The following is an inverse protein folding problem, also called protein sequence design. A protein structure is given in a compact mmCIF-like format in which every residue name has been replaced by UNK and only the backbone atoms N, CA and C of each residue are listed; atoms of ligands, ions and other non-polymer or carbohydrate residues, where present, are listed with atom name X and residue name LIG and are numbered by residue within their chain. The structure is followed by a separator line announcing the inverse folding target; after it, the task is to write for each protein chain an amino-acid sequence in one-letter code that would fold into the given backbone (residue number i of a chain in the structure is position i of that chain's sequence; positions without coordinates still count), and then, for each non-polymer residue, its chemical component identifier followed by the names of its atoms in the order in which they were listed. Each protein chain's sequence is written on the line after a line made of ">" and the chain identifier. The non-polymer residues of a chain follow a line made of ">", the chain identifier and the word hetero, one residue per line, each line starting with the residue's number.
data_IF_999170749992
#
_entry.id   IF_999170749992
#
_cell.length_a   1.000
_cell.length_b   1.000
_cell.length_c   1.000
_cell.angle_alpha   90.00
_cell.angle_beta   90.00
_cell.angle_gamma   90.00
#
_symmetry.space_group_name_H-M   'P 1'
#
loop_
_entity.id
_entity.type
_entity.pdbx_description
1 polymer ?
#
# COMPACT_ATOMS: atom_id res chain seq x y z
N UNK A 1 0.90 -2.96 -0.55
CA UNK A 1 0.30 -1.75 0.91
C UNK A 1 -0.79 -1.19 0.27
N UNK A 2 -1.74 -0.93 0.93
CA UNK A 2 -3.12 -0.44 0.50
C UNK A 2 -3.16 1.20 0.45
N UNK A 3 -3.04 2.05 0.06
CA UNK A 3 -3.15 3.65 -0.20
C UNK A 3 -4.78 3.90 -0.32
N UNK A 4 -5.62 4.68 0.68
CA UNK A 4 -6.39 5.71 0.17
C UNK A 4 -5.91 7.01 -0.42
N UNK A 5 -6.81 7.07 -1.32
CA UNK A 5 -7.18 8.69 -1.79
C UNK A 5 -8.04 9.50 -1.82
N UNK A 6 -8.38 10.38 -1.17
CA UNK A 6 -9.55 11.25 -0.96
C UNK A 6 -9.59 12.29 -1.78
N UNK A 7 -9.61 12.29 -2.87
CA UNK A 7 -10.24 13.79 -3.71
C UNK A 7 -11.03 13.87 -4.85
N UNK A 8 -11.82 15.10 -5.30
CA UNK A 8 -13.13 15.02 -5.76
C UNK A 8 -12.71 15.32 -7.39
N UNK A 9 -11.60 15.52 -7.81
CA UNK A 9 -11.45 16.00 -8.79
C UNK A 9 -10.83 14.74 -9.63
N UNK A 10 -11.66 13.98 -10.25
CA UNK A 10 -11.53 12.80 -10.94
C UNK A 10 -10.28 12.74 -11.65
N UNK A 11 -9.20 13.82 -12.35
CA UNK A 11 -8.56 13.79 -13.32
C UNK A 11 -7.12 13.32 -12.35
N UNK A 12 -7.20 14.44 -11.28
CA UNK A 12 -5.75 14.55 -9.84
C UNK A 12 -6.12 12.97 -9.86
N UNK A 13 -7.61 12.37 -8.89
CA UNK A 13 -7.30 11.14 -8.44
C UNK A 13 -6.73 9.91 -9.34
N UNK A 14 -7.01 10.04 -10.72
CA UNK A 14 -7.05 9.07 -11.62
C UNK A 14 -5.58 9.21 -11.84
N UNK A 15 -4.76 10.26 -11.92
CA UNK A 15 -3.38 10.38 -12.17
C UNK A 15 -2.68 9.71 -11.31
N UNK A 16 -3.23 9.75 -9.71
CA UNK A 16 -2.79 9.65 -8.34
C UNK A 16 -2.58 8.11 -8.70
N UNK A 17 -4.06 7.13 -8.87
CA UNK A 17 -4.41 5.92 -8.53
C UNK A 17 -3.65 4.97 -9.67
N UNK A 18 -3.79 5.40 -11.23
CA UNK A 18 -2.56 5.16 -12.18
C UNK A 18 -1.00 5.19 -11.74
N UNK A 19 -0.56 6.42 -11.15
CA UNK A 19 0.90 5.87 -10.97
C UNK A 19 1.36 5.26 -9.78
N UNK A 20 0.33 5.48 -8.77
CA UNK A 20 0.65 4.64 -7.49
C UNK A 20 0.46 2.56 -7.87
N UNK A 21 -0.32 2.75 -8.70
CA UNK A 21 -0.80 1.05 -9.38
C UNK A 21 0.75 0.86 -10.21
N UNK A 22 0.78 1.51 -11.16
CA UNK A 22 2.21 0.76 -11.42
C UNK A 22 2.98 0.99 -10.87
N UNK A 23 3.45 1.21 -9.88
CA UNK A 23 4.30 1.30 -8.08
C UNK A 23 4.13 0.25 -7.49
N UNK A 24 2.68 -0.24 -7.88
CA UNK A 24 2.51 -1.61 -7.28
C UNK A 24 1.86 -1.43 -5.76
N UNK A 25 1.05 -0.58 -5.19
CA UNK A 25 0.29 -0.54 -4.82
C UNK A 25 -1.51 -0.77 -4.87
N UNK A 26 -2.06 -1.33 -4.17
CA UNK A 26 -3.53 -0.89 -4.21
C UNK A 26 -3.90 0.36 -3.86
N UNK A 27 -4.88 1.14 -4.89
CA UNK A 27 -5.44 2.29 -4.46
C UNK A 27 -6.84 2.29 -4.52
N UNK A 28 -7.63 2.48 -3.25
CA UNK A 28 -8.88 3.29 -3.50
C UNK A 28 -8.60 4.62 -3.57
N UNK A 29 -9.99 5.06 -3.98
CA UNK A 29 -10.35 6.41 -4.03
C UNK A 29 -11.51 6.46 -3.37
N UNK A 30 -12.12 7.59 -2.46
CA UNK A 30 -13.10 8.50 -1.86
C UNK A 30 -13.18 9.76 -2.87
N UNK A 31 -13.99 9.97 -3.39
CA UNK A 31 -14.68 11.20 -4.26
C UNK A 31 -14.89 12.58 -2.96
N UNK A 32 -15.72 11.94 -1.77
CA UNK A 32 -15.88 13.18 -0.68
C UNK A 32 -15.52 12.79 0.50
N UNK A 33 -15.43 13.77 1.66
CA UNK A 33 -14.81 13.83 3.00
C UNK A 33 -15.62 12.39 3.80
N UNK A 34 -16.64 12.21 3.29
CA UNK A 34 -17.39 11.76 4.10
C UNK A 34 -17.07 10.04 3.51
N UNK A 35 -17.45 9.75 2.60
CA UNK A 35 -16.71 8.33 2.19
C UNK A 35 -15.75 8.05 2.52
N UNK A 36 -14.31 9.42 2.31
CA UNK A 36 -13.09 9.14 2.59
C UNK A 36 -13.23 9.29 4.54
N UNK A 37 -13.72 9.14 5.05
CA UNK A 37 -13.58 9.12 6.48
C UNK A 37 -14.15 7.38 6.31
N UNK A 38 -15.19 6.88 5.69
CA UNK A 38 -16.03 5.86 6.32
C UNK A 38 -14.60 4.29 5.94
N UNK A 39 -14.49 5.18 4.67
CA UNK A 39 -13.24 3.96 4.21
C UNK A 39 -11.90 4.32 4.98
N UNK A 40 -11.74 5.10 5.57
CA UNK A 40 -10.24 5.34 6.77
C UNK A 40 -10.81 4.77 7.87
N UNK A 41 -11.85 5.11 8.44
CA UNK A 41 -11.99 3.90 9.78
C UNK A 41 -11.86 2.63 9.35
N UNK A 42 -12.13 1.91 8.45
CA UNK A 42 -11.60 0.60 8.26
C UNK A 42 -10.64 -0.14 8.48
N UNK A 43 -9.37 0.95 8.50
CA UNK A 43 -8.37 0.46 8.85
C UNK A 43 -7.54 -0.47 8.63
N UNK A 44 -7.99 -0.72 7.18
CA UNK A 44 -7.37 -1.46 6.18
C UNK A 44 -5.97 -0.94 4.66
N UNK A 45 -6.05 0.53 5.22
CA UNK A 45 -4.69 0.87 4.14
C UNK A 45 -3.68 1.58 5.28
N UNK A 46 -2.77 1.27 4.64
CA UNK A 46 -1.34 1.36 5.37
C UNK A 46 -1.26 3.02 5.34
N UNK A 47 -1.60 3.71 4.45
CA UNK A 47 -1.37 5.24 4.36
C UNK A 47 -2.83 5.87 3.47
N UNK A 48 -2.82 7.17 3.77
CA UNK A 48 -4.25 7.86 3.44
C UNK A 48 -3.13 9.24 2.50
N UNK A 49 -3.69 9.38 1.48
CA UNK A 49 -3.86 11.07 0.79
C UNK A 49 -5.24 12.00 0.61
N UNK A 50 -4.49 12.95 1.03
CA UNK A 50 -6.32 13.69 1.66
C UNK A 50 -6.01 14.69 0.70
N UNK A 51 -7.03 15.35 0.28
CA UNK A 51 -6.84 16.66 -0.29
C UNK A 51 -7.78 17.36 0.82
N UNK A 52 -7.49 18.77 1.17
CA UNK A 52 -7.89 19.29 1.91
C UNK A 52 -9.22 19.99 1.71
N UNK A 53 -9.88 20.19 0.06
CA UNK A 53 -10.47 20.60 -0.59
C UNK A 53 -11.37 19.44 -1.25
N UNK A 54 -12.10 18.87 -0.21
CA UNK A 54 -13.16 18.12 -0.93
C UNK A 54 -14.57 18.32 -0.03
N UNK A 55 -15.64 17.59 -0.93
CA UNK A 55 -17.28 17.89 -0.79
C UNK A 55 -17.47 17.09 0.65
N UNK A 56 -18.44 17.72 0.91
CA UNK A 56 -19.24 17.14 2.31
C UNK A 56 -18.81 17.56 3.39
N UNK A 57 -17.48 17.03 3.65
CA UNK A 57 -16.75 16.80 5.05
C UNK A 57 -15.33 17.54 4.51
N UNK A 58 -14.91 18.77 4.84
CA UNK A 58 -13.66 19.13 4.57
C UNK A 58 -12.40 18.16 5.61
N UNK A 59 -11.18 17.96 4.46
CA UNK A 59 -10.36 17.34 4.32
C UNK A 59 -9.61 17.61 6.08
N UNK A 60 -9.64 18.07 6.58
CA UNK A 60 -8.88 18.72 8.12
C UNK A 60 -10.22 18.22 9.31
N UNK A 61 -11.35 17.86 8.81
CA UNK A 61 -12.16 17.55 9.52
C UNK A 61 -12.27 15.82 9.53
N UNK A 62 -11.72 15.48 8.06
CA UNK A 62 -11.68 13.73 8.04
C UNK A 62 -11.00 13.46 8.90
N UNK A 63 -9.41 14.12 8.93
CA UNK A 63 -8.35 13.87 9.78
C UNK A 63 -8.56 14.11 11.04
N UNK A 64 -8.83 14.90 11.28
CA UNK A 64 -9.37 15.06 12.78
C UNK A 64 -10.32 14.13 13.54
N UNK A 65 -11.39 13.67 12.40
CA UNK A 65 -12.36 12.73 13.18
C UNK A 65 -11.42 11.06 13.38
N UNK A 66 -10.26 11.11 11.78
CA UNK A 66 -9.89 9.82 12.18
C UNK A 66 -8.87 9.86 13.51
N UNK A 67 -7.99 11.03 13.78
CA UNK A 67 -7.01 11.00 14.90
C UNK A 67 -7.99 10.62 16.16
N UNK A 68 -9.22 11.48 16.34
CA UNK A 68 -10.48 11.31 17.85
C UNK A 68 -10.52 9.48 17.59
N UNK A 69 -10.82 9.05 16.69
CA UNK A 69 -10.99 7.36 16.93
C UNK A 69 -9.90 6.64 16.95
N UNK A 70 -8.79 7.17 17.06
CA UNK A 70 -7.53 6.38 17.11
C UNK A 70 -6.62 5.88 15.70
N UNK A 71 -7.00 6.27 14.67
CA UNK A 71 -6.89 5.82 13.55
C UNK A 71 -4.99 5.85 13.35
N UNK A 72 -4.16 5.57 13.58
CA UNK A 72 -2.24 5.87 13.20
C UNK A 72 -2.10 5.95 12.26
N UNK A 73 -2.89 5.64 11.37
CA UNK A 73 -2.10 5.57 9.56
C UNK A 73 -1.93 7.39 9.07
N UNK A 74 -1.24 6.92 8.80
CA UNK A 74 0.02 8.00 8.29
C UNK A 74 -0.97 8.86 6.93
N UNK A 75 -0.59 9.87 7.02
CA UNK A 75 -1.49 11.00 6.34
C UNK A 75 -0.68 11.98 5.20
N UNK A 76 -0.80 12.13 4.37
CA UNK A 76 -0.39 12.93 3.23
C UNK A 76 -1.29 13.81 2.60
N UNK A 77 -1.28 14.64 3.39
CA UNK A 77 -2.35 16.18 2.95
C UNK A 77 -2.04 16.66 1.59
N UNK A 78 -3.04 16.70 0.60
CA UNK A 78 -2.71 17.70 -0.66
C UNK A 78 -3.74 18.93 -0.54
N UNK A 79 -2.54 20.21 -0.69
CA UNK A 79 -3.02 21.14 -0.66
C UNK A 79 -2.71 21.97 -2.10
N UNK A 80 -3.50 23.28 -2.09
CA UNK A 80 -3.17 24.04 -3.04
C UNK A 80 -2.42 25.75 -2.73
N UNK A 81 -2.79 25.42 -1.32
CA UNK A 81 -2.01 26.85 -0.44
C UNK A 81 -1.09 26.03 -0.11
N UNK A 82 0.05 27.72 -0.42
CA UNK A 82 1.47 27.17 0.31
C UNK A 82 1.80 28.34 1.28
N UNK A 83 0.29 28.24 1.97
CA UNK A 83 1.26 29.55 3.18
C UNK A 83 2.02 28.93 4.84
N UNK A 84 2.43 28.98 4.98
CA UNK A 84 3.14 28.65 6.59
C UNK A 84 1.74 28.12 7.44
N UNK A 85 1.35 29.14 7.46
CA UNK A 85 0.04 28.73 8.53
C UNK A 85 -0.69 27.41 7.96
N UNK A 86 -0.86 27.57 6.44
CA UNK A 86 -1.80 26.10 6.45
C UNK A 86 -1.13 24.76 6.85
N UNK A 87 0.05 25.12 6.62
CA UNK A 87 0.82 24.01 6.54
C UNK A 87 0.99 23.69 8.38
N UNK A 88 0.97 24.43 8.88
CA UNK A 88 1.36 24.66 10.18
C UNK A 88 -0.10 23.66 10.82
N UNK A 89 -1.34 24.58 10.78
CA UNK A 89 -2.37 23.60 10.76
C UNK A 89 -2.74 22.65 10.22
N UNK A 90 -2.44 21.69 9.29
CA UNK A 90 -2.67 20.78 9.08
C UNK A 90 -1.81 19.45 9.75
N UNK A 91 -0.73 20.25 9.80
CA UNK A 91 0.53 19.59 10.61
C UNK A 91 0.49 19.10 12.67
N UNK A 92 -0.57 20.38 12.86
CA UNK A 92 -1.08 20.20 14.25
C UNK A 92 -2.36 19.42 14.58
N UNK A 93 -3.29 19.56 13.30
CA UNK A 93 -4.06 18.52 13.23
C UNK A 93 -3.90 17.29 13.02
N UNK A 94 -2.67 16.87 12.98
CA UNK A 94 -2.30 15.27 12.84
C UNK A 94 -2.12 15.00 11.64
N UNK A 95 -1.29 15.75 10.57
CA UNK A 95 -1.01 15.22 8.98
C UNK A 95 0.62 14.44 9.37
N UNK A 96 0.93 13.53 8.84
CA UNK A 96 2.82 13.42 9.26
C UNK A 96 3.22 13.89 7.77
N UNK A 97 3.26 14.55 7.09
CA UNK A 97 3.65 15.39 5.66
C UNK A 97 2.47 15.83 5.10
N UNK A 98 3.10 16.53 3.97
CA UNK A 98 1.72 17.60 3.23
C UNK A 98 3.02 17.82 1.76
N UNK A 99 1.63 18.00 0.79
CA UNK A 99 2.37 18.38 -0.76
C UNK A 99 1.30 19.39 -1.39
N UNK A 100 2.17 20.15 -1.93
CA UNK A 100 1.17 21.63 -2.77
C UNK A 100 0.80 21.33 -4.19
N UNK A 101 -0.47 21.42 -4.19
CA UNK A 101 -1.00 21.16 -5.75
C UNK A 101 -0.28 22.57 -6.46
N UNK A 102 0.29 22.45 -8.09
CA UNK A 102 0.82 20.92 -8.33
C UNK A 102 1.90 20.48 -8.05
N UNK A 103 1.86 19.70 -8.57
CA UNK A 103 3.08 18.35 -7.60
C UNK A 103 3.28 17.34 -9.25
N UNK A 104 4.78 16.61 -9.24
CA UNK A 104 4.99 16.20 -9.96
C UNK A 104 4.95 14.68 -9.03
N UNK A 105 4.69 13.98 -9.79
CA UNK A 105 4.11 12.48 -9.47
C UNK A 105 5.75 11.77 -8.87
N UNK A 106 6.39 12.02 -8.89
CA UNK A 106 7.55 11.78 -8.53
C UNK A 106 7.71 11.98 -7.27
N UNK A 107 7.87 13.50 -6.55
CA UNK A 107 7.55 13.96 -5.37
C UNK A 107 6.64 13.25 -4.70
N UNK A 108 5.29 13.05 -4.98
CA UNK A 108 4.22 12.37 -4.13
C UNK A 108 4.78 10.71 -4.20
N UNK A 109 5.66 10.31 -5.33
CA UNK A 109 5.85 9.11 -4.80
C UNK A 109 6.70 8.79 -3.77
N UNK A 110 7.84 9.83 -3.75
CA UNK A 110 9.31 9.51 -2.69
C UNK A 110 8.50 10.38 -1.47
N UNK A 111 7.12 11.09 -1.53
CA UNK A 111 6.72 11.51 0.12
C UNK A 111 5.95 9.75 0.58
N UNK A 112 5.52 9.30 -0.61
CA UNK A 112 4.55 7.97 0.10
C UNK A 112 5.52 7.10 0.45
N UNK A 113 6.93 6.87 -0.06
CA UNK A 113 7.90 6.11 0.07
C UNK A 113 8.50 6.57 1.93
N UNK A 114 8.60 7.56 1.71
CA UNK A 114 9.15 8.08 3.34
C UNK A 114 8.22 7.62 4.43
N UNK A 115 6.90 7.79 4.03
CA UNK A 115 5.86 8.03 5.22
C UNK A 115 5.39 6.47 5.54
N UNK A 116 5.55 5.68 4.59
CA UNK A 116 4.90 4.01 4.40
C UNK A 116 6.83 3.40 5.63
N UNK A 117 8.00 4.17 5.09
CA UNK A 117 8.97 3.82 5.85
C UNK A 117 9.43 4.33 7.19
N UNK A 118 8.65 4.94 8.09
CA UNK A 118 8.65 5.94 9.54
C UNK A 118 7.75 5.30 9.69
N UNK A 119 6.73 4.51 9.36
CA UNK A 119 5.99 3.40 9.95
C UNK A 119 6.79 2.07 10.33
N UNK A 120 7.30 2.06 9.25
CA UNK A 120 8.21 0.62 9.66
C UNK A 120 9.38 0.68 10.16
N UNK A 121 9.56 1.66 10.52
CA UNK A 121 11.14 2.35 11.52
C UNK A 121 10.27 1.81 13.29
N UNK A 122 9.33 2.19 12.88
CA UNK A 122 8.76 1.81 14.75
C UNK A 122 8.90 0.23 14.95
N UNK A 123 9.07 -0.42 13.76
CA UNK A 123 9.19 -1.79 14.24
C UNK A 123 10.02 -2.57 13.26
N UNK A 124 11.31 -2.77 13.53
CA UNK A 124 12.23 -3.16 12.45
C UNK A 124 11.68 -4.33 11.50
N UNK A 125 11.24 -4.08 10.37
CA UNK A 125 10.30 -5.23 9.40
C UNK A 125 10.78 -5.50 8.65
N UNK A 126 12.03 -6.35 8.17
CA UNK A 126 12.97 -7.04 7.43
C UNK A 126 12.11 -7.92 7.86
N UNK A 127 11.23 -8.81 6.95
CA UNK A 127 10.41 -9.63 7.06
C UNK A 127 11.12 -10.61 6.45
N UNK A 128 11.04 -11.86 7.34
CA UNK A 128 11.96 -13.38 6.85
C UNK A 128 10.95 -14.89 7.11
N UNK A 129 11.51 -15.44 6.55
CA UNK A 129 10.80 -16.71 6.39
C UNK A 129 11.69 -17.53 5.41
N UNK A 130 12.28 -18.94 6.63
CA UNK A 130 13.44 -19.59 5.79
C UNK A 130 14.39 -18.47 5.53
N UNK A 131 14.93 -18.67 4.56
CA UNK A 131 16.17 -17.93 4.23
C UNK A 131 16.04 -17.02 3.49
N UNK A 132 14.47 -16.64 3.05
CA UNK A 132 14.01 -15.77 1.84
C UNK A 132 13.85 -14.22 3.32
N UNK A 133 14.32 -12.93 2.49
CA UNK A 133 13.99 -11.83 3.40
C UNK A 133 13.48 -10.27 2.45
N UNK A 134 12.94 -9.68 3.12
CA UNK A 134 12.19 -8.87 2.24
C UNK A 134 12.22 -7.90 3.68
N UNK A 135 12.73 -6.31 2.57
CA UNK A 135 12.86 -5.15 3.17
C UNK A 135 11.68 -4.28 2.62
N UNK A 136 10.76 -4.05 3.33
CA UNK A 136 9.44 -3.18 2.99
C UNK A 136 10.05 -1.56 2.45
N UNK A 137 10.97 -1.35 3.13
CA UNK A 137 11.28 0.05 3.11
C UNK A 137 12.50 0.58 2.00
N UNK A 138 13.29 -0.23 2.03
CA UNK A 138 14.11 -0.38 0.93
C UNK A 138 13.49 -0.61 -0.48
N UNK A 139 12.53 -1.73 -0.57
CA UNK A 139 11.96 -2.35 -1.46
C UNK A 139 13.40 -3.83 -2.62
N UNK A 140 13.59 -4.14 -1.13
CA UNK A 140 14.42 -5.17 -1.71
C UNK A 140 14.72 -6.71 -0.88
N UNK A 141 14.58 -7.33 -1.94
CA UNK A 141 14.48 -9.00 -1.38
C UNK A 141 15.60 -9.79 -1.82
N UNK A 142 15.88 -11.00 -0.65
CA UNK A 142 17.31 -11.47 -0.71
C UNK A 142 16.79 -13.17 -0.58
N UNK A 143 17.60 -14.03 -1.42
CA UNK A 143 16.96 -15.24 -0.87
C UNK A 143 18.08 -15.91 -0.63
N UNK A 144 19.00 -16.72 0.28
CA UNK A 144 20.04 -16.95 0.71
C UNK A 144 21.33 -15.89 0.48
N UNK A 145 21.00 -15.09 0.80
CA UNK A 145 22.07 -13.51 0.77
C UNK A 145 22.00 -13.14 -0.66
N UNK A 146 21.35 -13.49 -1.93
CA UNK A 146 21.45 -13.40 -3.26
C UNK A 146 20.12 -12.60 -3.60
N UNK A 147 20.39 -11.47 -4.11
CA UNK A 147 19.70 -10.08 -4.50
C UNK A 147 18.71 -10.93 -5.63
N UNK A 148 17.09 -10.54 -5.45
CA UNK A 148 16.03 -11.13 -6.00
C UNK A 148 15.60 -9.75 -6.72
N UNK A 149 15.40 -9.70 -8.34
CA UNK A 149 14.81 -8.52 -8.43
C UNK A 149 13.45 -8.80 -9.23
N UNK A 150 12.32 -8.15 -8.45
CA UNK A 150 10.83 -8.18 -8.82
C UNK A 150 10.16 -7.31 -9.34
N UNK A 151 9.59 -7.29 -9.83
CA UNK A 151 8.71 -5.80 -10.59
C UNK A 151 7.52 -5.55 -9.40
N UNK A 152 7.24 -4.76 -9.25
CA UNK A 152 6.44 -3.89 -8.43
C UNK A 152 4.96 -4.64 -7.85
N UNK A 153 4.02 -5.00 -8.84
CA UNK A 153 3.13 -5.91 -8.72
C UNK A 153 3.93 -7.36 -7.55
N UNK A 154 4.92 -8.11 -8.52
CA UNK A 154 5.65 -9.60 -7.56
C UNK A 154 6.32 -9.01 -6.22
N UNK A 155 6.44 -7.69 -5.86
CA UNK A 155 6.98 -7.61 -4.66
C UNK A 155 5.73 -7.38 -3.91
N UNK A 156 4.73 -6.38 -4.11
CA UNK A 156 3.38 -6.46 -3.39
C UNK A 156 3.04 -7.87 -3.02
N UNK A 157 2.67 -8.56 -4.17
CA UNK A 157 2.21 -10.22 -3.84
C UNK A 157 3.45 -10.99 -2.18
N UNK A 158 4.61 -10.59 -3.10
CA UNK A 158 5.56 -11.25 -2.10
C UNK A 158 5.76 -10.61 -0.47
N UNK A 159 5.32 -9.26 -0.50
CA UNK A 159 4.83 -8.93 1.25
C UNK A 159 4.01 -9.08 1.31
N UNK A 160 3.10 -9.73 0.66
CA UNK A 160 1.27 -9.56 1.57
C UNK A 160 1.53 -11.23 1.84
N UNK A 161 2.54 -12.55 1.24
CA UNK A 161 2.50 -13.68 1.80
C UNK A 161 3.31 -13.41 2.93
N UNK A 162 4.62 -12.77 3.35
CA UNK A 162 5.39 -12.11 4.23
C UNK A 162 4.80 -12.03 5.52
N UNK A 163 3.80 -11.30 5.45
CA UNK A 163 2.87 -10.55 6.31
C UNK A 163 1.91 -11.48 7.13
N UNK A 164 2.02 -12.73 6.20
CA UNK A 164 0.73 -14.02 6.53
C UNK A 164 1.15 -15.12 6.59
N UNK A 165 2.65 -15.54 7.26
CA UNK A 165 3.17 -16.72 7.23
C UNK A 165 2.38 -17.94 7.53
N UNK A 166 2.31 -19.32 7.03
CA UNK A 166 2.11 -20.08 7.09
C UNK A 166 0.50 -20.14 6.99
N UNK A 167 -0.47 -18.43 6.71
CA UNK A 167 -1.57 -18.90 6.61
C UNK A 167 -2.17 -19.49 4.61
N UNK A 168 -2.94 -19.60 4.73
CA UNK A 168 -3.45 -20.03 3.41
C UNK A 168 -4.32 -18.91 3.13
N UNK A 169 -3.60 -18.20 1.66
CA UNK A 169 -4.59 -16.85 1.29
C UNK A 169 -5.35 -17.18 -0.30
N UNK A 170 -6.23 -16.76 0.27
CA UNK A 170 -7.37 -16.80 -1.17
C UNK A 170 -7.11 -16.54 -2.38
N UNK A 171 -7.42 -16.77 -3.74
CA UNK A 171 -7.58 -15.86 -5.06
C UNK A 171 -7.85 -14.38 -4.46
N UNK A 172 -8.83 -14.50 -4.21
CA UNK A 172 -10.02 -13.56 -3.43
C UNK A 172 -9.01 -12.63 -2.67
N UNK A 173 -8.79 -13.00 -1.56
CA UNK A 173 -7.49 -12.44 -0.90
C UNK A 173 -6.94 -11.27 -1.24
N UNK A 174 -6.26 -12.57 -2.13
CA UNK A 174 -4.44 -11.74 -2.72
C UNK A 174 -5.06 -10.81 -3.68
N UNK A 175 -5.95 -10.92 -4.26
CA UNK A 175 -6.97 -9.65 -5.42
C UNK A 175 -7.19 -8.62 -4.83
N UNK A 176 -8.32 -8.67 -3.57
CA UNK A 176 -8.08 -7.84 -3.07
C UNK A 176 -7.20 -6.60 -2.61
N UNK A 177 -6.04 -7.68 -1.70
CA UNK A 177 -4.70 -6.66 -1.36
C UNK A 177 -3.83 -6.38 -2.39
N UNK A 178 -3.52 -6.45 -3.52
CA UNK A 178 -2.50 -6.89 -4.57
C UNK A 178 -2.85 -6.00 -5.32
N UNK A 179 -4.68 -6.10 -5.78
CA UNK A 179 -5.20 -5.48 -6.84
C UNK A 179 -6.57 -4.44 -5.99
N UNK A 180 -6.93 -4.12 -7.66
CA UNK A 180 -8.02 -3.15 -6.89
C UNK A 180 -9.29 -3.86 -6.64
N UNK A 181 -10.32 -3.38 -5.62
CA UNK A 181 -11.37 -3.85 -5.88
C UNK A 181 -12.32 -4.52 -6.73
N UNK A 182 -12.24 -3.58 -7.95
CA UNK A 182 -13.00 -3.83 -9.52
C UNK A 182 -12.03 -4.69 -9.90
N UNK A 183 -11.08 -5.53 -9.31
CA UNK A 183 -10.12 -6.44 -10.21
C UNK A 183 -11.23 -7.84 -10.26
N UNK A 184 -11.59 -8.46 -11.71
CA UNK A 184 -11.83 -9.37 -12.14
C UNK A 184 -11.46 -10.84 -11.25
N UNK A 185 -11.45 -11.62 -10.71
CA UNK A 185 -11.26 -12.38 -10.24
C UNK A 185 -11.29 -13.50 -10.96
N UNK A 186 -11.86 -13.55 -11.94
CA UNK A 186 -12.17 -14.88 -13.04
C UNK A 186 -11.22 -14.90 -13.88
N UNK A 187 -10.01 -14.03 -13.97
CA UNK A 187 -9.01 -14.25 -14.71
C UNK A 187 -7.67 -15.49 -13.74
N UNK A 188 -7.33 -15.71 -15.13
CA UNK A 188 -5.63 -16.74 -14.17
C UNK A 188 -4.51 -15.22 -13.85
N UNK A 189 -4.42 -14.29 -13.78
CA UNK A 189 -3.80 -13.53 -13.65
C UNK A 189 -2.77 -13.90 -12.34
N UNK A 190 -3.97 -13.91 -11.05
CA UNK A 190 -3.32 -14.33 -10.04
C UNK A 190 -1.86 -15.38 -9.84
N UNK A 191 -2.71 -16.58 -10.55
CA UNK A 191 -1.75 -18.15 -10.91
C UNK A 191 -0.49 -17.63 -11.78
N UNK A 192 -0.78 -16.98 -12.54
CA UNK A 192 1.01 -16.67 -13.41
C UNK A 192 1.37 -15.39 -12.37
N UNK A 193 0.99 -14.70 -11.91
CA UNK A 193 2.26 -14.01 -10.58
C UNK A 193 2.71 -14.75 -9.85
N UNK A 194 1.93 -15.32 -8.95
CA UNK A 194 2.26 -16.61 -8.31
C UNK A 194 3.28 -17.43 -9.05
N UNK A 195 3.32 -17.67 -10.19
CA UNK A 195 4.22 -18.96 -10.86
C UNK A 195 5.40 -17.93 -11.24
N UNK A 196 5.23 -16.80 -11.42
CA UNK A 196 6.03 -15.72 -11.87
C UNK A 196 7.33 -15.93 -10.43
N UNK A 197 6.93 -15.40 -9.07
CA UNK A 197 7.25 -14.88 -8.13
C UNK A 197 7.82 -16.44 -7.46
N UNK A 198 7.09 -17.32 -7.67
CA UNK A 198 7.80 -18.77 -7.67
C UNK A 198 8.81 -19.26 -8.20
N UNK A 199 8.87 -19.40 -9.55
CA UNK A 199 10.03 -18.95 -10.61
C UNK A 199 11.32 -18.22 -10.19
N UNK A 200 11.16 -17.16 -9.60
CA UNK A 200 12.15 -15.97 -8.80
C UNK A 200 12.87 -16.28 -7.64
N UNK A 201 11.37 -16.76 -7.18
CA UNK A 201 11.84 -17.26 -5.40
C UNK A 201 12.35 -18.53 -5.25
N UNK A 202 12.10 -19.26 -5.62
CA UNK A 202 12.07 -21.13 -5.49
C UNK A 202 12.92 -21.52 -6.19
N UNK A 203 13.06 -21.14 -7.59
CA UNK A 203 14.19 -21.67 -8.87
C UNK A 203 15.27 -22.28 -8.27
N UNK A 204 15.68 -23.66 -8.69
CA UNK A 204 17.01 -24.00 -8.04
C UNK A 204 17.62 -23.85 -6.89
N UNK A 205 16.39 -23.19 -5.58
CA UNK A 205 16.41 -23.51 -4.16
C UNK A 205 15.76 -24.47 -3.31
N UNK A 206 16.44 -25.48 -2.48
CA UNK A 206 15.48 -25.27 -1.25
C UNK A 206 15.47 -25.63 0.32
N UNK A 207 14.55 -25.33 1.13
CA UNK A 207 13.14 -25.80 1.06
C UNK A 207 12.62 -24.69 -0.03
N UNK A 208 11.27 -25.21 -0.79
CA UNK A 208 10.66 -24.17 -2.14
C UNK A 208 9.51 -23.70 -0.47
N UNK A 209 9.36 -22.35 -0.64
CA UNK A 209 8.89 -21.49 0.35
C UNK A 209 7.29 -21.66 -0.36
N UNK A 210 6.47 -21.35 -1.53
CA UNK A 210 5.60 -20.87 -2.17
C UNK A 210 4.86 -22.08 -2.71
N UNK A 211 3.58 -22.75 -1.88
CA UNK A 211 3.02 -23.79 -2.07
C UNK A 211 1.56 -23.66 -2.25
N UNK A 212 1.35 -24.24 -3.38
CA UNK A 212 0.00 -24.24 -3.80
C UNK A 212 -1.44 -24.99 -2.88
N UNK A 213 -2.07 -24.63 -2.57
CA UNK A 213 -2.91 -24.76 -1.84
C UNK A 213 -4.37 -25.85 -2.50
N UNK A 214 -4.25 -26.88 -3.13
CA UNK A 214 -5.49 -26.81 -4.23
C UNK A 214 -6.68 -26.77 -3.95
N UNK A 215 -7.58 -26.17 -4.51
CA UNK A 215 -9.27 -25.36 -4.56
C UNK A 215 -9.18 -24.32 -3.55
N UNK A 216 -7.92 -24.13 -2.78
CA UNK A 216 -7.99 -23.36 -1.89
C UNK A 216 -7.54 -21.91 -2.26
N UNK A 217 -6.04 -21.96 -2.46
CA UNK A 217 -5.40 -20.78 -2.74
C UNK A 217 -3.77 -20.89 -2.89
N UNK A 218 -2.87 -19.94 -2.04
CA UNK A 218 -1.60 -20.30 -2.07
C UNK A 218 -1.34 -20.21 -0.33
N UNK A 219 -0.01 -20.42 -0.18
CA UNK A 219 0.72 -20.20 0.68
C UNK A 219 1.91 -20.15 0.90
N UNK A 220 3.14 -19.42 1.81
CA UNK A 220 4.28 -18.82 1.99
C UNK A 220 4.65 -19.56 3.24
N UNK A 221 5.58 -20.26 3.23
CA UNK A 221 6.08 -21.29 4.83
C UNK A 221 7.20 -21.85 4.47
N UNK A 222 8.21 -21.96 5.73
CA UNK A 222 9.14 -22.43 5.17
C UNK A 222 8.96 -23.97 6.07
N UNK A 223 8.74 -24.82 5.69
CA UNK A 223 8.91 -26.46 6.79
C UNK A 223 9.78 -26.70 7.63
#
# INVERSE_FOLDING_TARGET
>A
MRILVIEDEQKVASFIKKGLGEEGYAVDVAADGEEGLALGLARVHDLIILDIRVPKMDGLRVLQALRQDHVTVAVLLLTVRATIEDKVLGLDAGADDYLTKPFAFQELLARVRALLRRRAEVEPTVLRIGDLRLDPARRTVTRGGEKIDLTPREFALLDYFMRNPGRVLTRTMIAEHVWDYSFDTSTNVIDVYVNYLRKKIDSGREPKLLHTMRGVGYVLKAD
#
